data_IF_014211860953
#
_entry.id   IF_014211860953
#
_cell.length_a   1.000
_cell.length_b   1.000
_cell.length_c   1.000
_cell.angle_alpha   90.00
_cell.angle_beta   90.00
_cell.angle_gamma   90.00
#
_symmetry.space_group_name_H-M   'P 1'
#
loop_
_entity.id
_entity.type
_entity.pdbx_description
1 polymer ?
#
# COMPACT_ATOMS: atom_id res chain seq x y z
N UNK A 1 15.97 8.51 -25.60
CA UNK A 1 15.64 9.17 -23.78
C UNK A 1 15.01 7.87 -22.88
N UNK A 2 16.18 7.71 -22.06
CA UNK A 2 15.86 7.02 -21.01
C UNK A 2 14.92 7.59 -19.65
N UNK A 3 13.26 7.27 -19.71
CA UNK A 3 12.62 7.69 -18.62
C UNK A 3 12.92 7.71 -17.39
N UNK A 4 13.44 8.18 -16.91
CA UNK A 4 13.92 8.40 -15.30
C UNK A 4 13.03 7.69 -14.51
N UNK A 5 13.39 6.55 -13.83
CA UNK A 5 12.29 5.54 -13.01
C UNK A 5 11.82 6.73 -11.68
N UNK A 6 10.76 7.21 -11.40
CA UNK A 6 10.18 6.96 -10.16
C UNK A 6 10.91 6.78 -8.82
N UNK A 7 11.48 7.72 -7.91
CA UNK A 7 11.45 7.18 -6.76
C UNK A 7 9.97 5.93 -6.50
N UNK A 8 10.28 5.14 -5.43
CA UNK A 8 9.32 3.86 -4.89
C UNK A 8 9.67 4.44 -3.39
N UNK A 9 8.53 4.86 -2.78
CA UNK A 9 8.14 4.95 -1.28
C UNK A 9 7.27 3.50 -0.71
N UNK A 10 7.71 3.12 0.08
CA UNK A 10 7.10 1.55 1.18
C UNK A 10 6.31 1.70 2.09
N UNK A 11 5.26 1.78 2.44
CA UNK A 11 4.40 1.90 3.39
C UNK A 11 4.32 0.64 4.19
N UNK A 12 4.55 0.25 5.37
CA UNK A 12 4.61 -1.09 5.80
C UNK A 12 3.59 -0.82 6.53
N UNK A 13 3.02 -2.55 7.33
CA UNK A 13 2.17 -3.10 7.99
C UNK A 13 1.69 -3.22 9.47
N UNK A 14 0.79 -3.43 10.19
CA UNK A 14 0.62 -3.47 11.45
C UNK A 14 1.80 -4.43 12.28
N UNK A 15 2.34 -4.09 12.99
CA UNK A 15 3.71 -4.67 13.58
C UNK A 15 4.60 -4.54 12.81
N UNK A 16 5.27 -4.10 11.69
CA UNK A 16 6.71 -4.46 10.93
C UNK A 16 6.98 -2.61 11.13
N UNK A 17 7.86 -2.97 10.50
CA UNK A 17 9.21 -2.03 10.00
C UNK A 17 9.79 -1.59 8.88
N UNK A 18 10.58 -0.84 8.62
CA UNK A 18 11.05 -0.33 7.54
C UNK A 18 11.39 -1.37 7.03
N UNK A 19 11.83 -2.79 7.82
CA UNK A 19 12.98 -4.07 7.90
C UNK A 19 11.75 -5.00 7.02
N UNK A 20 10.62 -5.18 6.86
CA UNK A 20 9.62 -5.62 6.31
C UNK A 20 10.11 -6.02 4.86
N UNK A 21 10.32 -4.64 4.23
CA UNK A 21 11.02 -4.31 2.82
C UNK A 21 12.40 -4.77 2.25
N UNK A 22 13.39 -5.14 3.77
CA UNK A 22 14.71 -5.53 2.66
C UNK A 22 15.04 -6.05 1.63
N UNK A 23 13.87 -7.35 1.22
CA UNK A 23 14.06 -7.68 0.23
C UNK A 23 13.21 -6.94 -1.24
N UNK A 24 12.26 -6.45 -0.98
CA UNK A 24 11.82 -5.36 -2.13
C UNK A 24 12.53 -4.43 -2.49
N UNK A 25 13.32 -3.53 -1.34
CA UNK A 25 14.17 -2.74 -1.59
C UNK A 25 15.54 -3.14 -2.03
N UNK A 26 16.15 -4.54 -1.43
CA UNK A 26 17.13 -4.60 -2.33
C UNK A 26 17.00 -5.07 -4.05
N UNK A 27 16.35 -5.95 -4.53
CA UNK A 27 15.13 -5.94 -5.69
C UNK A 27 15.39 -4.97 -6.45
N UNK A 28 14.97 -4.01 -5.90
CA UNK A 28 14.45 -2.65 -6.71
C UNK A 28 15.48 -1.90 -6.62
N UNK A 29 16.18 -1.90 -5.94
CA UNK A 29 17.43 -0.72 -5.97
C UNK A 29 19.03 -1.37 -7.02
N UNK A 30 18.90 -2.70 -6.74
CA UNK A 30 19.50 -3.86 -8.10
C UNK A 30 18.68 -3.11 -9.29
N UNK A 31 17.80 -2.99 -9.26
CA UNK A 31 17.15 -3.08 -10.67
C UNK A 31 17.25 -1.49 -11.32
N UNK A 32 17.85 -0.37 -10.18
CA UNK A 32 17.76 0.85 -10.46
C UNK A 32 16.83 2.16 -10.20
N UNK A 33 16.12 1.94 -9.30
CA UNK A 33 14.92 2.66 -8.68
C UNK A 33 15.93 3.01 -7.16
N UNK A 34 15.49 4.60 -6.93
CA UNK A 34 15.56 4.71 -5.79
C UNK A 34 15.00 4.95 -4.79
N UNK A 35 14.60 3.83 -4.10
CA UNK A 35 13.82 3.25 -2.91
C UNK A 35 13.83 3.86 -1.29
N UNK A 36 12.74 4.58 -0.39
CA UNK A 36 12.70 5.16 0.28
C UNK A 36 11.47 4.02 0.41
N UNK A 37 11.85 4.34 2.47
CA UNK A 37 10.90 4.13 3.53
C UNK A 37 10.83 4.72 4.64
N UNK A 38 9.48 4.24 5.36
CA UNK A 38 9.75 4.97 6.74
C UNK A 38 8.75 4.25 7.54
N UNK A 39 9.43 4.04 8.87
CA UNK A 39 8.83 3.66 10.26
C UNK A 39 7.61 4.55 10.60
N UNK A 40 6.01 4.00 10.57
CA UNK A 40 5.16 4.73 11.31
C UNK A 40 4.59 4.41 12.20
N UNK A 41 4.62 5.47 13.47
CA UNK A 41 4.99 5.35 15.02
C UNK A 41 3.38 5.82 15.50
N UNK A 42 2.94 5.67 16.32
CA UNK A 42 2.83 3.84 16.44
C UNK A 42 2.38 2.81 15.84
N UNK A 43 2.93 1.32 15.46
CA UNK A 43 2.93 0.87 14.46
C UNK A 43 1.62 -0.71 15.07
N UNK A 44 1.08 -0.32 16.24
CA UNK A 44 1.03 -1.82 16.90
C UNK A 44 -0.81 -1.34 16.55
N UNK A 45 -1.14 -0.49 16.31
CA UNK A 45 -3.14 -0.43 16.08
C UNK A 45 -3.24 0.49 16.92
N UNK A 46 -2.08 1.41 17.85
CA UNK A 46 -3.24 2.32 18.83
C UNK A 46 -3.26 3.58 18.40
N UNK A 47 -2.50 4.06 17.44
CA UNK A 47 -3.09 5.39 16.47
C UNK A 47 -3.99 4.56 15.48
N UNK A 48 -5.11 5.64 14.96
CA UNK A 48 -5.85 6.12 14.02
C UNK A 48 -5.65 5.90 12.59
N UNK A 49 -5.53 5.20 11.64
CA UNK A 49 -5.20 5.49 10.39
C UNK A 49 -4.82 6.48 9.67
N UNK A 50 -5.78 7.57 9.79
CA UNK A 50 -5.53 8.75 9.78
C UNK A 50 -4.40 9.53 10.00
N UNK A 51 -3.79 9.19 11.48
CA UNK A 51 -2.40 9.92 12.11
C UNK A 51 -1.37 9.25 11.17
N UNK A 52 -1.50 8.04 10.69
CA UNK A 52 -0.32 7.34 10.38
C UNK A 52 0.01 8.10 8.95
N UNK A 53 -0.88 8.34 8.32
CA UNK A 53 -1.29 8.27 6.74
C UNK A 53 -0.71 10.27 7.01
N UNK A 54 -0.95 10.89 7.78
CA UNK A 54 -0.23 12.23 7.80
C UNK A 54 1.21 12.30 8.11
N UNK A 55 1.52 11.14 8.73
CA UNK A 55 3.17 11.22 9.01
C UNK A 55 3.78 10.48 7.77
N UNK A 56 2.75 9.77 6.71
CA UNK A 56 3.14 9.10 5.47
C UNK A 56 3.25 10.90 4.65
N UNK A 57 2.66 11.73 4.29
CA UNK A 57 2.31 12.58 3.83
C UNK A 57 3.36 13.82 4.20
N UNK A 58 3.89 13.91 4.92
CA UNK A 58 4.81 14.70 6.08
C UNK A 58 6.34 14.19 5.44
N UNK A 59 6.21 13.18 5.49
CA UNK A 59 7.84 12.24 4.95
C UNK A 59 7.75 12.67 3.30
N UNK A 60 6.81 12.49 2.38
CA UNK A 60 6.90 12.56 1.60
C UNK A 60 7.00 14.31 1.03
N UNK A 61 6.67 15.02 1.20
CA UNK A 61 6.52 16.51 1.68
C UNK A 61 8.40 16.88 2.07
N UNK A 62 8.68 16.40 3.11
CA UNK A 62 10.06 16.59 3.54
C UNK A 62 11.09 15.70 2.56
N UNK A 63 10.75 14.76 1.93
CA UNK A 63 11.97 13.96 1.27
C UNK A 63 12.02 14.32 -0.48
N UNK A 64 10.66 14.83 -0.95
CA UNK A 64 10.60 14.85 -2.43
C UNK A 64 10.14 15.92 -2.68
N UNK A 65 10.33 17.14 -3.90
CA UNK A 65 10.34 18.32 -4.16
C UNK A 65 9.01 18.25 -4.54
N UNK A 66 8.29 19.36 -4.63
CA UNK A 66 6.46 19.39 -4.92
C UNK A 66 6.13 18.92 -6.68
N UNK A 67 7.43 19.09 -7.63
CA UNK A 67 6.79 18.25 -9.07
C UNK A 67 7.72 17.37 -9.49
N UNK A 68 8.17 16.48 -8.27
CA UNK A 68 8.81 15.34 -8.58
C UNK A 68 7.94 14.32 -8.68
N UNK A 69 7.12 13.45 -9.10
CA UNK A 69 6.41 12.74 -8.93
C UNK A 69 7.04 11.13 -9.02
N UNK A 70 6.07 10.75 -7.78
CA UNK A 70 6.34 9.15 -6.98
C UNK A 70 5.82 7.83 -7.11
N UNK A 71 6.30 6.52 -7.16
CA UNK A 71 5.20 5.50 -7.35
C UNK A 71 5.14 4.95 -5.53
N UNK A 72 4.48 4.61 -5.24
CA UNK A 72 4.02 4.11 -3.71
C UNK A 72 3.29 2.57 -3.68
N UNK A 73 3.89 1.95 -2.66
CA UNK A 73 3.99 0.55 -2.51
C UNK A 73 3.03 0.42 -0.74
N UNK A 74 2.27 -0.16 -0.55
CA UNK A 74 1.45 -0.15 0.39
C UNK A 74 1.23 -1.61 0.54
N UNK A 75 1.90 -2.09 2.11
CA UNK A 75 1.78 -3.89 2.70
C UNK A 75 0.65 -3.57 3.65
N UNK A 76 -0.42 -4.38 3.47
CA UNK A 76 -1.21 -4.74 4.62
C UNK A 76 -1.94 -3.72 5.29
N UNK A 77 -1.84 -3.23 6.59
CA UNK A 77 -2.59 -2.06 6.71
C UNK A 77 -1.97 -0.76 6.28
N UNK A 78 -0.59 -0.37 5.56
CA UNK A 78 0.23 0.36 5.04
C UNK A 78 -0.98 0.39 3.72
N UNK A 79 -1.34 -0.12 2.71
CA UNK A 79 -2.17 -0.14 1.96
C UNK A 79 -3.39 0.63 2.06
N UNK A 80 -4.68 0.64 3.35
CA UNK A 80 -4.89 1.47 3.62
C UNK A 80 -4.39 2.95 4.34
N UNK A 81 -3.02 2.90 4.85
CA UNK A 81 -2.49 4.30 5.31
C UNK A 81 -2.48 5.13 3.74
N UNK A 82 -1.91 4.44 2.81
CA UNK A 82 -1.26 4.83 1.43
C UNK A 82 -2.56 5.60 0.90
N UNK A 83 -4.31 4.41 0.81
CA UNK A 83 -5.07 5.05 -0.05
C UNK A 83 -5.62 6.06 0.55
N UNK A 84 -5.63 6.50 2.10
CA UNK A 84 -5.91 7.67 2.99
C UNK A 84 -5.22 8.69 2.30
N UNK A 85 -3.85 8.93 2.10
CA UNK A 85 -3.06 9.69 1.34
C UNK A 85 -3.37 10.29 0.31
N UNK A 86 -3.65 9.06 -0.92
CA UNK A 86 -3.87 9.03 -2.04
C UNK A 86 -5.38 9.83 -2.26
N UNK A 87 -5.94 9.11 -1.72
CA UNK A 87 -7.89 9.72 -1.53
C UNK A 87 -8.66 10.81 -0.23
N UNK A 88 -7.48 11.53 0.38
CA UNK A 88 -8.28 12.57 1.48
C UNK A 88 -7.05 13.28 1.71
N UNK A 89 -5.45 13.66 1.36
CA UNK A 89 -4.50 14.24 1.95
C UNK A 89 -3.77 14.54 0.52
N UNK A 90 -4.37 14.52 -0.58
CA UNK A 90 -3.86 15.07 -2.09
C UNK A 90 -3.03 14.32 -2.84
N UNK A 91 -2.57 13.15 -2.05
CA UNK A 91 -1.29 11.93 -2.45
C UNK A 91 -1.58 12.14 -3.60
N UNK A 92 -2.91 11.58 -4.29
CA UNK A 92 -3.13 12.06 -5.70
C UNK A 92 -2.49 12.56 -7.06
N UNK A 93 -2.37 13.97 -6.70
CA UNK A 93 -1.29 14.68 -7.11
C UNK A 93 -0.24 14.65 -7.59
N UNK A 94 0.48 13.66 -6.71
CA UNK A 94 1.77 13.25 -6.77
C UNK A 94 2.37 11.98 -7.34
N UNK A 95 1.49 10.68 -6.74
CA UNK A 95 1.42 9.53 -7.32
C UNK A 95 1.40 9.09 -8.48
N UNK A 96 1.87 8.65 -9.35
CA UNK A 96 1.61 8.54 -10.57
C UNK A 96 1.55 6.39 -10.39
N UNK A 97 1.57 5.49 -10.04
CA UNK A 97 1.53 4.27 -9.81
C UNK A 97 1.43 4.32 -8.05
N UNK A 98 0.20 2.66 -7.69
CA UNK A 98 0.32 2.76 -6.19
C UNK A 98 -0.17 1.25 -6.37
N UNK A 99 1.33 0.50 -5.77
CA UNK A 99 1.42 -0.97 -5.71
C UNK A 99 0.12 -1.15 -4.60
N UNK A 100 -0.60 -2.28 -4.45
CA UNK A 100 -1.48 -2.38 -3.03
C UNK A 100 -1.18 -4.26 -2.86
N UNK A 101 -0.32 -4.50 -1.83
CA UNK A 101 0.15 -6.09 -1.40
C UNK A 101 -0.63 -6.21 -0.31
N UNK A 102 -1.60 -7.09 -0.28
CA UNK A 102 -2.48 -7.76 0.66
C UNK A 102 -2.90 -6.87 1.74
N UNK A 103 -3.53 -5.84 1.22
CA UNK A 103 -4.61 -4.87 2.19
C UNK A 103 -5.98 -5.07 2.27
N UNK A 104 -6.27 -5.03 3.28
CA UNK A 104 -7.47 -4.82 3.64
C UNK A 104 -8.79 -3.87 3.18
N UNK A 105 -8.80 -3.82 1.59
CA UNK A 105 -9.42 -2.83 1.29
C UNK A 105 -11.20 -2.63 1.35
N UNK A 106 -11.53 -3.65 2.37
CA UNK A 106 -13.04 -4.18 2.44
C UNK A 106 -12.96 -4.24 4.06
N UNK A 107 -12.19 -4.07 4.31
CA UNK A 107 -11.68 -4.43 5.74
C UNK A 107 -11.14 -6.13 5.84
N UNK A 108 -11.31 -6.47 7.44
CA UNK A 108 -10.75 -8.02 7.66
C UNK A 108 -11.50 -8.13 8.83
N UNK A 109 -11.75 -9.59 8.49
CA UNK A 109 -12.80 -10.07 10.10
C UNK A 109 -11.79 -10.47 11.03
N UNK A 110 -10.25 -10.22 11.03
CA UNK A 110 -9.30 -10.29 11.99
C UNK A 110 -9.50 -9.32 12.67
N UNK A 111 -10.02 -7.94 12.75
CA UNK A 111 -9.84 -6.71 12.92
C UNK A 111 -10.66 -6.73 14.14
N UNK A 112 -11.77 -7.91 14.14
CA UNK A 112 -12.50 -7.67 15.42
C UNK A 112 -12.10 -8.62 17.16
N UNK A 113 -10.53 -8.89 16.27
CA UNK A 113 -9.80 -9.68 17.74
C UNK A 113 -9.29 -8.99 18.40
N UNK A 114 -8.95 -7.37 18.28
CA UNK A 114 -8.55 -6.34 18.92
C UNK A 114 -9.42 -4.79 19.10
N UNK A 115 -9.85 -4.05 20.10
CA UNK A 115 -10.52 -2.85 19.91
C UNK A 115 -9.21 -1.66 19.72
N UNK A 116 -8.33 -1.86 19.82
CA UNK A 116 -7.61 -0.86 19.25
C UNK A 116 -7.79 -0.29 17.97
N UNK A 117 -7.69 1.69 18.16
CA UNK A 117 -8.47 2.76 17.66
C UNK A 117 -7.96 1.99 15.94
N UNK A 118 -6.82 1.89 15.76
CA UNK A 118 -6.43 1.48 14.47
C UNK A 118 -6.76 0.08 13.82
N UNK A 119 -6.95 -0.74 14.77
CA UNK A 119 -7.67 -1.79 14.31
C UNK A 119 -8.83 -2.39 14.22
N UNK A 120 -10.12 -1.55 15.06
CA UNK A 120 -11.08 -1.34 14.87
C UNK A 120 -11.56 -0.76 12.96
N UNK A 121 -10.63 0.14 12.81
CA UNK A 121 -10.69 0.83 11.37
C UNK A 121 -10.47 -0.48 10.31
N UNK A 122 -9.67 -0.92 10.33
CA UNK A 122 -9.42 -1.92 9.45
C UNK A 122 -11.39 -3.51 9.46
N UNK A 123 -11.75 -2.72 10.41
CA UNK A 123 -12.96 -3.58 10.44
C UNK A 123 -14.29 -3.58 8.99
N UNK A 124 -14.47 -4.42 8.46
CA UNK A 124 -15.43 -4.46 7.06
C UNK A 124 -16.40 -3.08 7.22
N UNK A 125 -16.94 -2.84 8.52
CA UNK A 125 -18.08 -2.29 8.56
C UNK A 125 -17.63 -1.06 9.03
N UNK A 126 -16.59 -0.51 9.61
CA UNK A 126 -15.99 0.64 9.83
C UNK A 126 -16.41 1.62 8.54
N UNK A 127 -16.28 2.99 9.51
CA UNK A 127 -16.71 3.96 8.73
C UNK A 127 -15.10 4.65 8.17
N UNK A 128 -13.77 4.45 8.25
CA UNK A 128 -13.12 4.39 7.95
C UNK A 128 -12.94 3.71 6.65
N UNK A 129 -13.30 1.98 6.17
CA UNK A 129 -13.65 1.36 5.56
C UNK A 129 -14.86 2.00 4.01
N UNK A 130 -15.77 2.28 4.31
CA UNK A 130 -16.84 2.68 3.96
C UNK A 130 -16.72 4.02 3.41
N UNK A 131 -15.74 5.29 4.13
CA UNK A 131 -15.03 6.44 3.64
C UNK A 131 -14.36 6.47 2.41
N UNK A 132 -13.38 5.19 2.64
CA UNK A 132 -12.51 5.23 1.03
C UNK A 132 -13.08 4.58 0.18
N UNK A 133 -14.10 3.63 0.64
CA UNK A 133 -14.58 2.98 -0.81
C UNK A 133 -15.54 3.74 -1.28
N UNK A 134 -16.34 4.66 -0.92
CA UNK A 134 -17.44 5.43 -1.39
C UNK A 134 -16.96 6.56 -2.69
N UNK A 135 -15.34 6.38 -2.90
CA UNK A 135 -15.01 7.33 -3.86
C UNK A 135 -13.90 6.70 -4.41
N UNK A 136 -12.96 5.67 -4.22
CA UNK A 136 -12.44 4.53 -4.70
C UNK A 136 -12.32 4.62 -6.46
N UNK A 137 -13.18 4.41 -7.02
CA UNK A 137 -12.82 4.15 -8.19
C UNK A 137 -12.71 6.04 -9.27
N UNK A 138 -13.02 6.68 -8.30
CA UNK A 138 -13.11 8.05 -9.22
C UNK A 138 -11.82 8.82 -8.91
N UNK A 139 -11.56 8.28 -7.17
CA UNK A 139 -10.08 8.83 -7.31
C UNK A 139 -8.77 8.05 -7.77
N UNK A 140 -8.91 6.51 -7.45
CA UNK A 140 -7.88 5.92 -7.60
C UNK A 140 -7.49 5.53 -9.41
N UNK A 141 -8.83 5.84 -10.12
CA UNK A 141 -9.13 5.37 -11.84
C UNK A 141 -7.99 6.98 -12.47
N UNK A 142 -7.67 7.87 -11.44
CA UNK A 142 -6.38 8.65 -12.13
C UNK A 142 -5.37 8.35 -12.01
N UNK A 143 -4.53 7.40 -11.35
CA UNK A 143 -3.54 7.07 -11.39
C UNK A 143 -3.52 4.98 -11.65
N UNK A 144 -2.22 4.66 -12.32
CA UNK A 144 -1.91 3.51 -12.35
C UNK A 144 -2.00 2.59 -10.37
N UNK A 145 -3.14 1.52 -11.11
CA UNK A 145 -3.64 1.06 -9.53
C UNK A 145 -3.14 -0.52 -9.98
N UNK A 146 -2.78 -1.18 -8.93
CA UNK A 146 -2.06 -2.77 -9.32
C UNK A 146 -2.26 -3.26 -7.91
N UNK A 147 -2.95 -4.45 -7.88
CA UNK A 147 -3.56 -4.77 -6.48
C UNK A 147 -3.12 -6.49 -6.35
N UNK A 148 -1.61 -6.84 -5.21
CA UNK A 148 -1.27 -8.23 -5.25
C UNK A 148 -1.55 -8.57 -4.13
N UNK A 149 -2.27 -9.62 -4.36
CA UNK A 149 -3.17 -10.12 -3.23
C UNK A 149 -2.75 -12.30 -3.05
N UNK A 150 -3.26 -12.37 -2.17
CA UNK A 150 -3.14 -14.37 -2.00
C UNK A 150 -4.55 -15.20 -2.11
N UNK A 151 -4.83 -15.91 -2.24
CA UNK A 151 -6.23 -16.78 -2.02
C UNK A 151 -5.83 -17.20 -0.63
N UNK A 152 -4.84 -17.49 0.09
CA UNK A 152 -4.26 -18.40 1.37
C UNK A 152 -3.81 -17.20 2.46
N UNK A 153 -4.55 -15.79 2.30
CA UNK A 153 -4.42 -14.54 3.47
C UNK A 153 -5.42 -14.89 4.62
N UNK A 154 -4.52 -15.36 6.09
CA UNK A 154 -5.43 -15.76 6.99
C UNK A 154 -5.41 -14.26 7.69
N UNK A 155 -4.64 -13.40 7.43
CA UNK A 155 -4.62 -11.98 7.83
C UNK A 155 -5.75 -11.38 7.31
N UNK A 156 -5.97 -11.43 5.98
CA UNK A 156 -6.87 -10.54 5.66
C UNK A 156 -7.86 -11.60 4.79
N UNK A 157 -9.32 -11.37 5.60
CA UNK A 157 -10.12 -12.54 5.80
C UNK A 157 -11.35 -11.57 5.36
N UNK A 158 -12.49 -12.11 4.72
CA UNK A 158 -12.03 -12.47 2.94
C UNK A 158 -10.36 -12.48 2.18
N UNK A 159 -10.06 -13.70 1.69
CA UNK A 159 -8.76 -12.61 0.78
C UNK A 159 -9.26 -11.59 -0.17
N UNK A 160 -10.26 -11.78 -0.52
CA UNK A 160 -10.65 -11.17 -1.73
C UNK A 160 -11.13 -9.52 -1.18
N UNK A 161 -10.98 -9.15 0.07
CA UNK A 161 -11.23 -7.97 0.47
C UNK A 161 -9.91 -7.38 0.02
N UNK A 162 -8.86 -7.72 -0.58
CA UNK A 162 -8.01 -6.92 -1.04
C UNK A 162 -8.05 -6.08 -2.87
N UNK A 163 -9.32 -6.82 -3.39
CA UNK A 163 -9.64 -6.06 -4.26
C UNK A 163 -10.72 -5.38 -4.06
N UNK A 164 -10.71 -4.08 -5.18
CA UNK A 164 -11.42 -2.94 -5.35
C UNK A 164 -12.20 -3.05 -6.91
N UNK A 165 -12.28 -3.73 -7.59
CA UNK A 165 -12.46 -3.67 -9.21
C UNK A 165 -12.47 -2.78 -9.96
N UNK A 166 -11.08 -2.13 -9.56
CA UNK A 166 -10.42 -0.90 -10.40
C UNK A 166 -8.79 -1.68 -10.63
N UNK A 167 -8.05 -1.45 -11.71
CA UNK A 167 -6.57 -1.36 -12.37
C UNK A 167 -7.00 -2.53 -12.38
N UNK A 168 -5.33 -3.12 -12.16
CA UNK A 168 -4.78 -4.81 -12.44
C UNK A 168 -4.69 -5.80 -11.23
N UNK A 169 -5.50 -6.59 -11.48
CA UNK A 169 -5.83 -7.47 -10.32
C UNK A 169 -4.51 -8.98 -10.41
N UNK A 170 -3.57 -9.06 -9.48
CA UNK A 170 -2.85 -10.29 -9.77
C UNK A 170 -2.99 -10.91 -8.05
N UNK A 171 -3.40 -12.22 -8.92
CA UNK A 171 -3.44 -13.49 -7.38
C UNK A 171 -2.08 -14.16 -7.50
N UNK A 172 -1.08 -14.21 -6.48
CA UNK A 172 -0.40 -15.00 -6.20
C UNK A 172 -0.29 -15.87 -4.94
N UNK A 173 -0.07 -17.02 -5.14
CA UNK A 173 -0.53 -18.37 -4.36
C UNK A 173 0.98 -18.14 -3.18
N UNK A 174 0.49 -17.09 -2.58
CA UNK A 174 1.61 -17.66 -1.02
C UNK A 174 0.60 -17.60 -0.28
N UNK A 175 1.50 -18.83 1.06
CA UNK A 175 1.04 -19.41 2.25
C UNK A 175 0.48 -18.38 3.06
N UNK A 176 1.48 -17.59 3.21
CA UNK A 176 1.62 -16.69 4.34
C UNK A 176 1.37 -15.28 4.06
N UNK A 177 0.89 -14.38 4.64
CA UNK A 177 0.63 -12.96 4.79
C UNK A 177 2.17 -12.27 5.05
N UNK A 178 3.22 -12.26 5.72
CA UNK A 178 4.01 -11.51 5.74
C UNK A 178 4.92 -12.49 4.63
N UNK A 179 5.25 -13.27 3.88
CA UNK A 179 5.83 -13.66 2.93
C UNK A 179 5.48 -13.35 1.50
N UNK A 180 4.49 -12.54 1.26
CA UNK A 180 4.19 -11.66 0.40
C UNK A 180 5.02 -10.87 -0.18
N UNK A 181 6.05 -10.10 0.50
CA UNK A 181 7.18 -8.96 -0.02
C UNK A 181 8.02 -9.82 0.31
N UNK A 182 8.74 -10.95 0.32
CA UNK A 182 9.57 -11.59 -0.15
C UNK A 182 9.80 -12.62 -1.25
N UNK A 183 8.57 -12.95 -1.33
CA UNK A 183 8.24 -14.25 -2.80
C UNK A 183 8.34 -13.34 -4.08
N UNK A 184 9.45 -14.19 -5.00
CA UNK A 184 9.69 -14.06 -6.35
C UNK A 184 9.28 -13.73 -7.50
N UNK A 185 7.78 -14.16 -7.48
CA UNK A 185 6.95 -13.97 -8.31
C UNK A 185 6.01 -12.34 -8.08
N UNK A 186 6.47 -12.14 -6.70
CA UNK A 186 5.30 -10.59 -5.95
C UNK A 186 6.36 -9.65 -6.78
N UNK A 187 7.76 -10.19 -6.49
CA UNK A 187 9.15 -8.91 -6.67
C UNK A 187 8.69 -8.75 -8.58
N UNK A 188 8.61 -9.69 -9.24
CA UNK A 188 8.54 -9.65 -10.60
C UNK A 188 7.30 -8.40 -10.79
N UNK A 189 6.21 -9.20 -10.26
CA UNK A 189 4.55 -8.07 -10.53
C UNK A 189 4.77 -6.93 -9.88
N UNK A 190 5.58 -6.35 -8.74
CA UNK A 190 5.69 -5.32 -8.78
C UNK A 190 6.39 -4.19 -9.48
N UNK A 191 8.07 -5.06 -10.29
CA UNK A 191 8.73 -4.55 -11.23
C UNK A 191 8.00 -4.41 -12.36
N UNK A 192 6.71 -5.05 -13.05
CA UNK A 192 6.20 -4.99 -13.65
C UNK A 192 5.12 -3.98 -13.99
N UNK A 193 4.30 -3.55 -12.99
CA UNK A 193 3.36 -2.55 -12.30
C UNK A 193 4.35 -1.63 -12.32
N UNK A 194 5.39 -1.48 -11.91
CA UNK A 194 6.18 -0.09 -11.73
C UNK A 194 7.01 0.27 -13.28
N UNK A 195 6.77 -0.31 -14.55
CA UNK A 195 6.99 -0.13 -15.46
C UNK A 195 6.27 -0.16 -16.57
N UNK A 196 4.67 -0.20 -15.84
CA UNK A 196 3.41 0.23 -16.38
C UNK A 196 4.06 1.90 -17.30
N UNK A 197 3.27 1.98 -18.37
CA UNK A 197 3.15 3.30 -19.08
C UNK A 197 2.35 4.27 -18.20
N UNK A 198 3.03 5.22 -17.88
CA UNK A 198 1.99 6.44 -17.01
C UNK A 198 1.00 7.15 -18.34
N UNK A 199 -0.51 7.45 -18.00
CA UNK A 199 -1.51 8.21 -18.51
C UNK A 199 -1.19 8.95 -18.98
#
# INVERSE_FOLDING_TARGET
MTTSKNPVVLVHGLYDTVTVFDTISTDLAQSGWSVHSLNLIPNYGSAKLEILALQLAEYITHTFPDDQPIDIIGFSMGGLITRYYLQRLEGIKKVQRYINISAPNRGTTIAYSLPLPGIVQMRPDSDFIKDLNQDCQHRLNQIKCTFIWTPYDLMIVPASSTLLGIGREIQIPVILHAWMVKDQRVLKAIKEALLEPIM
#
